data_IF_163666608712
#
_entry.id   IF_163666608712
#
_cell.length_a   1.000
_cell.length_b   1.000
_cell.length_c   1.000
_cell.angle_alpha   90.00
_cell.angle_beta   90.00
_cell.angle_gamma   90.00
#
_symmetry.space_group_name_H-M   'P 1'
#
loop_
_entity.id
_entity.type
_entity.pdbx_description
1 polymer ?
#
# COMPACT_ATOMS: atom_id res chain seq x y z
N UNK A 1 -49.93 -25.42 -10.35
CA UNK A 1 -49.27 -24.29 -9.51
C UNK A 1 -47.77 -24.09 -9.72
N UNK A 2 -47.38 -23.48 -10.20
CA UNK A 2 -45.52 -22.98 -9.98
C UNK A 2 -44.93 -22.59 -9.06
N UNK A 3 -44.48 -22.75 -8.45
CA UNK A 3 -43.78 -22.28 -7.36
C UNK A 3 -42.42 -21.33 -8.25
N UNK A 4 -42.87 -20.23 -7.91
CA UNK A 4 -41.90 -18.81 -7.90
C UNK A 4 -40.91 -19.28 -7.33
N UNK A 5 -39.49 -19.70 -7.64
CA UNK A 5 -38.51 -19.23 -7.07
C UNK A 5 -37.68 -17.86 -6.87
N UNK A 6 -37.34 -17.60 -5.49
CA UNK A 6 -37.17 -16.31 -4.99
C UNK A 6 -36.04 -16.23 -5.06
N UNK A 7 -35.76 -15.37 -6.06
CA UNK A 7 -34.20 -14.78 -6.48
C UNK A 7 -33.84 -14.00 -5.04
N UNK A 8 -32.61 -14.83 -4.76
CA UNK A 8 -32.00 -14.49 -3.64
C UNK A 8 -31.34 -13.53 -4.02
N UNK A 9 -31.71 -12.08 -3.53
CA UNK A 9 -30.81 -10.42 -3.56
C UNK A 9 -29.40 -11.01 -3.69
N UNK A 10 -28.70 -10.50 -4.66
CA UNK A 10 -26.99 -10.76 -4.63
C UNK A 10 -27.03 -9.74 -3.53
N UNK A 11 -26.14 -10.05 -2.50
CA UNK A 11 -25.36 -9.98 -1.48
C UNK A 11 -24.00 -8.92 -1.73
N UNK A 12 -24.94 -7.78 -1.95
CA UNK A 12 -23.77 -6.54 -1.44
C UNK A 12 -22.77 -7.39 -0.74
N UNK A 13 -21.53 -7.56 -1.39
CA UNK A 13 -20.84 -7.81 -0.73
C UNK A 13 -19.85 -6.42 -0.32
N UNK A 14 -19.77 -5.71 1.26
CA UNK A 14 -19.18 -4.41 1.39
C UNK A 14 -17.68 -4.25 0.37
N UNK A 15 -17.50 -3.71 -0.03
CA UNK A 15 -16.11 -3.61 -0.93
C UNK A 15 -15.29 -2.94 0.05
N UNK A 16 -14.42 -3.89 0.00
CA UNK A 16 -13.17 -2.92 1.21
C UNK A 16 -12.77 -2.11 0.55
N UNK A 17 -12.24 -0.56 0.99
CA UNK A 17 -11.67 0.53 0.79
C UNK A 17 -10.61 0.56 0.12
N UNK A 18 -9.87 0.94 -1.15
CA UNK A 18 -8.83 0.37 -1.61
C UNK A 18 -7.64 1.03 -1.36
N UNK A 19 -6.06 0.46 -0.64
CA UNK A 19 -5.75 1.25 -0.25
C UNK A 19 -4.12 0.79 -1.44
N UNK A 20 -2.95 1.47 -1.46
CA UNK A 20 -1.64 1.25 -1.93
C UNK A 20 -0.79 1.18 -1.15
N UNK A 21 0.10 0.31 -1.65
CA UNK A 21 1.63 0.18 -0.93
C UNK A 21 2.84 0.15 -1.63
N UNK A 22 3.36 1.13 -1.62
CA UNK A 22 4.80 1.76 -2.14
C UNK A 22 5.88 1.19 -1.45
N UNK A 23 6.84 0.09 -1.94
CA UNK A 23 7.81 -0.54 -1.86
C UNK A 23 8.81 0.00 -1.91
N UNK A 24 10.08 0.42 -1.09
CA UNK A 24 11.56 0.79 -1.76
C UNK A 24 12.16 -0.35 -2.63
N UNK A 25 12.47 -1.79 -1.73
CA UNK A 25 13.30 -2.37 -2.44
C UNK A 25 12.74 -3.64 -3.60
N UNK A 26 13.47 -4.33 -4.59
CA UNK A 26 12.90 -4.63 -6.31
C UNK A 26 12.50 -5.94 -5.84
N UNK A 27 12.38 -7.01 -4.74
CA UNK A 27 12.58 -8.05 -4.88
C UNK A 27 11.40 -8.59 -3.33
N UNK A 28 12.19 -8.34 -2.55
CA UNK A 28 11.92 -9.04 -1.24
C UNK A 28 10.46 -8.08 -0.79
N UNK A 29 10.34 -7.44 -0.58
CA UNK A 29 9.25 -6.82 0.39
C UNK A 29 7.99 -6.69 -1.19
N UNK A 30 8.13 -6.68 -2.11
CA UNK A 30 6.99 -6.62 -2.89
C UNK A 30 6.53 -8.14 -3.10
N UNK A 31 7.65 -9.52 -2.87
CA UNK A 31 6.98 -10.33 -2.83
C UNK A 31 6.18 -10.98 -1.71
N UNK A 32 6.56 -9.99 -0.25
CA UNK A 32 5.73 -10.38 1.09
C UNK A 32 4.56 -9.86 0.97
N UNK A 33 4.64 -8.16 0.16
CA UNK A 33 3.32 -7.94 0.37
C UNK A 33 2.24 -8.79 -0.76
N UNK A 34 2.80 -9.10 -2.44
CA UNK A 34 1.86 -9.83 -3.09
C UNK A 34 1.77 -10.91 -2.41
N UNK A 35 2.42 -11.70 -1.44
CA UNK A 35 2.15 -13.28 -1.08
C UNK A 35 0.68 -12.69 0.05
N UNK A 36 1.13 -11.96 0.44
CA UNK A 36 -0.04 -11.73 2.25
C UNK A 36 -0.93 -10.96 1.54
N UNK A 37 -1.43 -10.42 0.34
CA UNK A 37 -2.47 -9.74 -0.08
C UNK A 37 -3.36 -10.95 -0.88
N UNK A 38 -2.88 -11.77 -1.73
CA UNK A 38 -2.95 -13.17 -2.28
C UNK A 38 -3.72 -13.72 -1.33
N UNK A 39 -2.83 -14.19 -0.03
CA UNK A 39 -3.72 -15.15 0.86
C UNK A 39 -4.75 -14.86 1.74
N UNK A 40 -4.75 -13.13 2.04
CA UNK A 40 -5.69 -12.55 2.63
C UNK A 40 -7.20 -12.48 1.22
N UNK A 41 -6.49 -12.55 0.20
CA UNK A 41 -7.92 -12.78 -0.93
C UNK A 41 -7.98 -11.36 -1.19
N UNK A 42 -7.71 -10.35 -0.81
CA UNK A 42 -7.93 -8.99 -0.67
C UNK A 42 -7.39 -8.09 -2.32
N UNK A 43 -8.72 -7.75 -2.61
CA UNK A 43 -8.67 -6.84 -4.40
C UNK A 43 -8.30 -5.38 -4.14
N UNK A 44 -8.59 -5.36 -2.74
CA UNK A 44 -8.43 -3.94 -2.60
C UNK A 44 -7.05 -3.50 -1.88
N UNK A 45 -6.11 -4.06 -1.76
CA UNK A 45 -4.52 -3.76 -1.78
C UNK A 45 -3.71 -3.52 -3.50
N UNK A 46 -3.29 -2.97 -3.68
CA UNK A 46 -2.70 -2.62 -4.61
C UNK A 46 -0.88 -2.47 -4.25
N UNK A 47 0.01 -3.20 -4.84
CA UNK A 47 1.53 -2.98 -4.21
C UNK A 47 2.19 -2.76 -5.70
N UNK A 48 2.69 -1.63 -5.72
CA UNK A 48 3.76 -1.01 -5.75
C UNK A 48 5.51 -0.62 -6.29
N UNK A 49 5.90 -0.61 -6.71
CA UNK A 49 7.88 -0.40 -6.43
C UNK A 49 8.10 0.65 -6.80
N UNK A 50 8.49 1.46 -6.00
CA UNK A 50 9.29 3.15 -6.40
C UNK A 50 10.70 2.56 -5.75
N UNK A 51 11.54 1.98 -6.58
CA UNK A 51 13.15 2.59 -6.14
C UNK A 51 13.62 4.08 -6.21
N UNK A 52 13.37 4.72 -4.81
CA UNK A 52 13.90 5.75 -4.90
C UNK A 52 13.99 6.33 -3.32
N UNK A 53 14.90 7.29 -2.71
CA UNK A 53 15.22 7.37 -2.11
C UNK A 53 13.34 7.94 -1.06
N UNK A 54 12.74 7.64 0.33
CA UNK A 54 11.47 8.02 0.98
C UNK A 54 11.14 9.38 0.70
N UNK A 55 11.77 10.58 0.48
CA UNK A 55 10.73 11.94 -0.10
C UNK A 55 10.53 11.48 -1.38
N UNK A 56 11.53 10.99 -2.36
CA UNK A 56 11.03 11.25 -3.59
C UNK A 56 9.94 9.77 -3.84
N UNK A 57 9.93 9.06 -2.87
CA UNK A 57 8.72 8.07 -2.63
C UNK A 57 7.44 8.44 -2.62
N UNK A 58 7.48 9.29 -1.09
CA UNK A 58 6.67 9.44 -0.88
C UNK A 58 5.51 10.40 -1.62
N UNK A 59 6.32 10.97 -2.55
CA UNK A 59 6.06 12.44 -3.49
C UNK A 59 4.90 11.44 -4.89
N UNK A 60 5.50 10.50 -5.29
CA UNK A 60 5.11 9.04 -6.47
C UNK A 60 3.93 8.46 -5.80
N UNK A 61 4.41 8.44 -4.53
CA UNK A 61 3.15 7.26 -3.68
C UNK A 61 2.19 8.19 -4.25
N UNK A 62 1.85 9.13 -3.54
CA UNK A 62 1.25 9.85 -3.66
C UNK A 62 0.37 10.63 -4.88
N UNK A 63 1.04 10.63 -5.90
CA UNK A 63 0.72 10.65 -7.20
C UNK A 63 0.16 9.90 -7.82
N UNK A 64 0.38 8.46 -7.38
CA UNK A 64 -0.56 7.40 -7.86
C UNK A 64 -1.60 6.94 -6.89
N UNK A 65 -1.44 7.40 -5.97
CA UNK A 65 -2.84 7.49 -4.73
C UNK A 65 -3.68 8.25 -5.37
N UNK A 66 -3.56 9.43 -5.96
CA UNK A 66 -4.58 10.07 -6.30
C UNK A 66 -5.49 9.85 -7.25
N UNK A 67 -4.14 9.04 -8.97
CA UNK A 67 -4.52 8.80 -9.88
C UNK A 67 -5.44 7.40 -9.90
N UNK A 68 -4.89 6.61 -8.83
CA UNK A 68 -6.07 5.74 -8.47
C UNK A 68 -7.26 5.38 -7.12
N UNK A 69 -7.61 6.59 -6.84
CA UNK A 69 -8.83 7.66 -6.06
C UNK A 69 -8.41 6.89 -5.15
N UNK A 70 -7.25 5.79 -4.37
CA UNK A 70 -6.93 5.48 -3.22
C UNK A 70 -6.91 6.67 -1.92
N UNK A 71 -7.43 6.21 -1.02
CA UNK A 71 -7.79 7.39 0.73
C UNK A 71 -6.82 6.96 1.47
N UNK A 72 -5.87 5.94 1.20
CA UNK A 72 -4.59 5.52 1.98
C UNK A 72 -3.16 4.61 0.97
N UNK A 73 -2.36 5.67 1.79
CA UNK A 73 -1.69 4.33 1.00
C UNK A 73 0.12 4.70 1.92
N UNK A 74 0.72 3.60 1.87
CA UNK A 74 1.87 3.10 3.47
C UNK A 74 3.30 3.63 1.99
N UNK A 75 4.13 4.11 2.48
CA UNK A 75 5.29 4.22 1.84
C UNK A 75 6.41 3.29 2.74
N UNK A 76 7.01 2.17 2.57
CA UNK A 76 7.61 1.35 3.06
C UNK A 76 8.88 1.41 2.44
N UNK A 77 9.80 1.69 3.37
CA UNK A 77 11.47 1.72 2.98
C UNK A 77 12.50 1.30 4.14
N UNK A 78 13.70 0.37 3.48
CA UNK A 78 14.19 0.24 4.53
C UNK A 78 15.41 0.97 5.31
N UNK A 79 15.26 0.89 6.42
CA UNK A 79 16.10 1.46 7.80
C UNK A 79 17.25 1.79 7.40
N UNK A 80 18.56 0.86 6.95
CA UNK A 80 20.02 0.60 6.42
C UNK A 80 19.82 1.30 5.21
N UNK A 81 19.40 2.06 4.24
CA UNK A 81 19.90 2.02 3.28
C UNK A 81 19.10 3.64 3.58
N UNK A 82 18.41 4.28 4.11
CA UNK A 82 18.00 5.35 4.36
C UNK A 82 18.49 6.40 5.63
N UNK A 83 19.17 7.32 5.02
CA UNK A 83 19.47 8.26 6.38
C UNK A 83 18.20 8.81 7.05
N UNK A 84 18.55 9.24 8.10
CA UNK A 84 17.53 9.81 9.65
C UNK A 84 16.57 11.36 9.10
N UNK A 85 17.07 11.61 8.29
CA UNK A 85 17.29 13.27 7.67
C UNK A 85 16.10 12.94 6.67
N UNK A 86 16.42 12.27 5.56
CA UNK A 86 15.66 11.93 4.30
C UNK A 86 14.10 11.36 4.94
N UNK A 87 13.99 10.41 6.43
CA UNK A 87 12.84 9.65 7.33
C UNK A 87 11.86 10.91 7.60
N UNK A 88 12.93 11.67 8.31
CA UNK A 88 11.98 12.51 8.88
C UNK A 88 11.26 13.78 7.94
N UNK A 89 12.33 13.63 6.58
CA UNK A 89 11.63 14.84 5.58
C UNK A 89 10.28 14.29 5.27
N UNK A 90 10.78 12.79 5.02
CA UNK A 90 9.35 11.80 3.92
C UNK A 90 8.02 12.41 5.18
N UNK A 91 8.39 11.96 6.60
CA UNK A 91 7.23 11.71 7.31
C UNK A 91 6.54 12.95 7.60
N UNK A 92 7.39 14.21 7.23
CA UNK A 92 6.96 15.62 7.36
C UNK A 92 5.74 15.69 6.30
N UNK A 93 6.25 15.09 4.89
CA UNK A 93 5.80 15.29 3.50
C UNK A 93 4.02 14.25 3.63
N UNK A 94 4.53 13.34 4.13
CA UNK A 94 3.42 12.81 4.39
C UNK A 94 2.61 13.31 5.30
N UNK A 95 2.67 13.59 6.11
CA UNK A 95 1.75 14.64 7.08
C UNK A 95 0.93 16.22 6.74
N UNK A 96 1.42 16.29 5.24
CA UNK A 96 0.75 17.68 4.88
C UNK A 96 -0.83 17.30 4.32
N UNK A 97 -1.48 18.30 4.51
CA UNK A 97 -2.68 18.31 4.43
C UNK A 97 -2.57 17.47 2.33
N UNK A 98 -3.81 16.53 2.30
CA UNK A 98 -3.71 16.02 0.98
C UNK A 98 -5.16 15.02 1.41
N UNK A 99 -5.62 15.05 -0.16
CA UNK A 99 -7.14 14.24 -0.45
C UNK A 99 -6.77 12.50 0.35
N UNK A 100 -5.69 12.17 0.16
CA UNK A 100 -5.43 10.59 0.51
C UNK A 100 -4.33 11.00 1.47
N UNK A 101 -4.21 9.87 2.98
CA UNK A 101 -3.94 9.89 3.99
C UNK A 101 -2.80 8.68 3.28
N UNK A 102 -1.30 9.24 3.96
CA UNK A 102 0.04 8.86 4.02
C UNK A 102 0.45 8.07 5.59
N UNK A 103 1.12 6.95 5.14
CA UNK A 103 1.71 6.28 6.13
C UNK A 103 3.12 6.24 5.67
N UNK A 104 4.38 6.33 6.93
CA UNK A 104 5.69 5.70 6.42
C UNK A 104 5.92 4.52 7.41
N UNK A 105 6.26 3.67 6.52
CA UNK A 105 6.81 2.26 7.46
C UNK A 105 8.17 1.81 7.33
N UNK A 106 9.01 1.71 8.68
CA UNK A 106 10.21 1.55 8.08
C UNK A 106 10.27 -0.25 8.50
N UNK A 107 11.23 -1.15 7.37
CA UNK A 107 11.22 -2.24 7.23
C UNK A 107 12.89 -2.48 7.58
N UNK A 108 12.98 -3.10 8.68
CA UNK A 108 14.16 -3.73 8.84
C UNK A 108 14.36 -5.04 7.70
N UNK A 109 15.49 -5.44 7.25
CA UNK A 109 16.34 -6.38 6.54
C UNK A 109 15.45 -7.62 6.76
N UNK A 110 14.39 -8.48 6.37
CA UNK A 110 14.08 -9.86 6.84
C UNK A 110 15.02 -10.74 6.56
N UNK A 111 14.88 -11.36 8.32
CA UNK A 111 15.82 -12.87 8.04
C UNK A 111 16.03 -13.66 7.28
N UNK A 112 16.36 -13.47 5.90
CA UNK A 112 16.97 -14.17 5.12
C UNK A 112 17.95 -14.31 5.64
N UNK A 113 18.86 -15.26 6.82
CA UNK A 113 19.87 -15.56 7.28
C UNK A 113 20.79 -16.51 6.30
N UNK A 114 22.25 -15.73 6.34
CA UNK A 114 22.84 -16.63 5.20
C UNK A 114 23.45 -18.06 5.98
#
# INVERSE_FOLDING_TARGET
MAKRGRRRGKAHRKQNDPLLIAVQGRVTEKEYFERLTSSLRSSAVRVIIIDKDPVTMVIEARKNAKRSEVREFYCVFDVDDTSPESIRTAVKLANQNSDSRAFCVISNECFEGT
#
